data_IF_849627847533
#
_entry.id   IF_849627847533
#
_cell.length_a   1.000
_cell.length_b   1.000
_cell.length_c   1.000
_cell.angle_alpha   90.00
_cell.angle_beta   90.00
_cell.angle_gamma   90.00
#
_symmetry.space_group_name_H-M   'P 1'
#
loop_
_entity.id
_entity.type
_entity.pdbx_description
1 polymer ?
#
# COMPACT_ATOMS: atom_id res chain seq x y z
N UNK A 1 11.07 -12.77 -11.82
CA UNK A 1 11.90 -12.85 -10.66
C UNK A 1 11.69 -12.55 -9.09
N UNK A 2 12.01 -13.48 -8.22
CA UNK A 2 11.79 -13.55 -6.80
C UNK A 2 13.00 -12.68 -5.90
N UNK A 3 12.72 -11.86 -5.50
CA UNK A 3 13.71 -10.93 -4.64
C UNK A 3 13.09 -9.82 -3.12
N UNK A 4 14.16 -9.70 -2.60
CA UNK A 4 13.43 -8.73 -1.50
C UNK A 4 12.88 -7.46 -2.02
N UNK A 5 12.12 -6.90 -1.51
CA UNK A 5 11.20 -5.59 -2.00
C UNK A 5 11.83 -4.21 -1.59
N UNK A 6 12.58 -4.38 -0.51
CA UNK A 6 13.43 -3.74 -0.35
C UNK A 6 15.07 -3.05 -0.90
N UNK A 7 15.18 -4.19 -1.79
CA UNK A 7 16.35 -4.27 -2.36
C UNK A 7 16.60 -4.69 -3.53
N UNK A 8 16.26 -3.95 -4.95
CA UNK A 8 16.20 -4.16 -6.32
C UNK A 8 17.07 -3.69 -7.27
N UNK A 9 18.06 -4.45 -6.76
CA UNK A 9 19.64 -4.15 -7.07
C UNK A 9 19.62 -4.95 -8.30
N UNK A 10 18.51 -5.83 -8.84
CA UNK A 10 18.82 -6.46 -10.17
C UNK A 10 18.07 -5.51 -11.63
N UNK A 11 17.54 -4.72 -11.13
CA UNK A 11 17.17 -2.94 -11.92
C UNK A 11 18.16 -1.91 -11.40
N UNK A 12 18.57 -2.17 -13.24
CA UNK A 12 19.44 -0.25 -13.37
C UNK A 12 18.40 0.86 -12.90
N UNK A 13 18.83 2.35 -12.63
CA UNK A 13 18.09 2.98 -12.35
C UNK A 13 16.97 3.40 -13.59
N UNK A 14 16.12 4.03 -13.20
CA UNK A 14 14.61 5.22 -14.33
C UNK A 14 14.51 3.28 -15.59
N UNK A 15 14.43 2.09 -14.70
CA UNK A 15 14.06 1.32 -15.48
C UNK A 15 12.23 0.57 -15.80
N UNK A 16 11.82 1.13 -14.62
CA UNK A 16 10.07 0.82 -14.53
C UNK A 16 9.57 1.96 -15.18
N UNK A 17 8.38 1.72 -15.87
CA UNK A 17 7.36 2.95 -15.92
C UNK A 17 6.23 2.94 -14.38
N UNK A 18 6.14 1.75 -14.10
CA UNK A 18 5.33 1.48 -12.90
C UNK A 18 5.75 0.36 -11.71
N UNK A 19 5.60 0.49 -10.94
CA UNK A 19 5.78 -0.30 -9.60
C UNK A 19 4.46 -0.43 -8.63
N UNK A 20 3.92 -1.66 -8.17
CA UNK A 20 2.49 -1.73 -7.75
C UNK A 20 2.73 -2.36 -6.67
N UNK A 21 2.28 -2.14 -5.65
CA UNK A 21 2.91 -3.00 -4.32
C UNK A 21 1.36 -2.36 -3.33
N UNK A 22 0.98 -3.77 -3.26
CA UNK A 22 -0.36 -3.87 -2.35
C UNK A 22 -0.07 -4.92 -1.31
N UNK A 23 -0.42 -3.76 -0.04
CA UNK A 23 -0.31 -4.73 1.64
C UNK A 23 1.19 -4.31 1.36
N UNK A 24 2.21 -3.85 1.79
CA UNK A 24 3.38 -4.61 2.28
C UNK A 24 4.26 -3.15 2.46
N UNK A 25 3.84 -2.11 2.20
CA UNK A 25 4.90 -1.05 2.74
C UNK A 25 4.31 -0.93 4.20
N UNK A 26 3.68 -1.45 4.62
CA UNK A 26 3.29 -1.27 6.01
C UNK A 26 4.24 -2.50 6.96
N UNK A 27 4.86 -3.22 6.37
CA UNK A 27 5.60 -4.55 7.45
C UNK A 27 6.79 -3.60 7.57
N UNK A 28 7.31 -2.12 6.88
CA UNK A 28 8.15 -1.47 7.30
C UNK A 28 8.05 -0.50 8.58
N UNK A 29 9.26 -0.57 9.57
CA UNK A 29 9.03 0.56 10.20
C UNK A 29 9.08 2.13 9.68
N UNK A 30 9.28 3.08 10.26
CA UNK A 30 9.13 4.74 9.75
C UNK A 30 10.25 4.65 9.42
N UNK A 31 11.56 3.97 9.30
CA UNK A 31 12.49 4.80 9.23
C UNK A 31 12.96 3.79 7.70
N UNK A 32 12.86 2.55 8.14
CA UNK A 32 12.86 1.20 6.77
C UNK A 32 12.31 1.70 5.26
N UNK A 33 11.01 1.97 5.73
CA UNK A 33 10.03 2.70 4.60
C UNK A 33 10.57 3.35 3.60
N UNK A 34 11.53 4.51 4.28
CA UNK A 34 12.00 5.43 3.48
C UNK A 34 13.07 5.41 2.51
N UNK A 35 14.24 4.18 3.17
CA UNK A 35 14.99 3.29 2.09
C UNK A 35 14.28 2.49 1.29
N UNK A 36 13.38 1.91 1.15
CA UNK A 36 12.45 1.60 0.35
C UNK A 36 11.48 1.87 -0.70
N UNK A 37 11.04 3.16 -0.17
CA UNK A 37 10.59 4.09 -0.85
C UNK A 37 11.36 4.83 -2.17
N UNK A 38 13.01 4.81 -1.67
CA UNK A 38 13.67 5.38 -2.40
C UNK A 38 14.18 4.66 -3.16
N UNK A 39 14.54 3.10 -3.22
CA UNK A 39 15.15 2.38 -4.01
C UNK A 39 13.62 2.49 -4.96
N UNK A 40 12.70 2.25 -4.92
CA UNK A 40 11.49 2.05 -5.35
C UNK A 40 11.61 3.41 -6.60
N UNK A 41 12.44 4.62 -5.88
CA UNK A 41 11.87 5.56 -6.81
C UNK A 41 13.41 5.70 -8.05
N UNK A 42 14.64 5.32 -7.36
CA UNK A 42 15.92 5.09 -8.30
C UNK A 42 15.19 4.21 -9.33
N UNK A 43 14.27 3.10 -9.24
CA UNK A 43 13.79 1.87 -10.23
C UNK A 43 12.81 2.62 -11.16
N UNK A 44 12.29 3.58 -10.91
CA UNK A 44 11.16 3.97 -11.94
C UNK A 44 11.58 5.27 -12.63
N UNK A 45 11.39 5.12 -14.14
CA UNK A 45 11.82 5.80 -14.81
C UNK A 45 11.00 7.19 -14.40
N UNK A 46 11.75 8.48 -15.18
CA UNK A 46 11.09 9.88 -14.78
C UNK A 46 9.73 9.70 -15.65
N UNK A 47 8.85 10.35 -14.64
CA UNK A 47 7.40 10.35 -14.60
C UNK A 47 6.91 9.00 -14.43
N UNK A 48 7.56 7.91 -14.07
CA UNK A 48 7.04 6.44 -13.81
C UNK A 48 6.64 6.52 -12.62
N UNK A 49 5.13 5.61 -12.40
CA UNK A 49 4.35 5.69 -11.25
C UNK A 49 4.44 4.43 -10.63
N UNK A 50 4.20 4.77 -9.07
CA UNK A 50 4.06 4.28 -7.91
C UNK A 50 2.72 4.28 -7.45
N UNK A 51 1.97 2.72 -7.59
CA UNK A 51 0.66 2.26 -7.37
C UNK A 51 0.88 1.67 -5.73
N UNK A 52 0.14 2.22 -4.79
CA UNK A 52 0.89 1.45 -3.68
C UNK A 52 -0.74 1.60 -3.32
N UNK A 53 -0.98 0.24 -2.59
CA UNK A 53 -2.51 0.44 -1.18
C UNK A 53 -1.70 -0.32 0.02
N UNK A 54 -2.68 0.41 1.17
CA UNK A 54 -2.08 -0.06 2.21
C UNK A 54 -3.45 0.01 3.16
N UNK A 55 -3.80 -0.41 4.18
CA UNK A 55 -4.52 -0.47 5.59
C UNK A 55 -5.22 1.25 5.39
N UNK A 56 -6.41 1.40 5.19
CA UNK A 56 -6.77 2.86 5.63
C UNK A 56 -7.10 2.97 7.05
N UNK A 57 -6.06 3.47 7.81
CA UNK A 57 -6.34 3.93 9.60
C UNK A 57 -7.60 4.66 9.27
N UNK A 58 -8.26 5.63 8.90
CA UNK A 58 -9.29 6.87 8.69
C UNK A 58 -10.75 5.65 8.59
N UNK A 59 -10.08 4.94 7.72
CA UNK A 59 -11.45 4.29 7.76
C UNK A 59 -11.53 2.83 8.78
N UNK A 60 -10.71 2.38 8.91
CA UNK A 60 -10.53 1.83 10.42
C UNK A 60 -11.27 2.17 11.50
N UNK A 61 -10.40 3.43 12.06
CA UNK A 61 -11.30 4.00 13.01
C UNK A 61 -12.87 4.42 13.25
N UNK A 62 -13.25 4.29 11.36
CA UNK A 62 -14.99 4.46 11.52
C UNK A 62 -15.26 3.34 11.91
N UNK A 63 -15.07 1.90 11.07
CA UNK A 63 -15.08 0.66 11.74
C UNK A 63 -15.47 0.73 13.46
N UNK A 64 -14.46 1.09 13.43
CA UNK A 64 -14.23 1.46 15.32
C UNK A 64 -15.45 1.74 15.82
N UNK A 65 -15.35 2.94 15.62
CA UNK A 65 -16.25 4.12 16.03
C UNK A 65 -17.98 3.52 15.84
N UNK A 66 -18.14 3.08 15.00
CA UNK A 66 -19.62 2.59 14.57
C UNK A 66 -19.55 1.08 15.04
N UNK A 67 -18.89 0.70 15.56
CA UNK A 67 -19.40 -0.80 16.19
C UNK A 67 -18.62 -1.03 17.71
N UNK A 68 -17.86 0.15 18.07
CA UNK A 68 -17.60 -0.26 19.36
C UNK A 68 -16.57 -1.44 19.56
N UNK A 69 -16.45 -1.97 18.44
CA UNK A 69 -15.96 -3.56 19.07
C UNK A 69 -14.16 -3.88 18.26
N UNK A 70 -13.21 -4.15 19.09
CA UNK A 70 -11.65 -3.50 18.54
C UNK A 70 -11.25 -4.77 17.95
N UNK A 71 -12.14 -5.95 18.22
CA UNK A 71 -11.97 -7.01 17.44
C UNK A 71 -11.88 -7.37 15.46
N UNK A 72 -12.99 -6.04 15.38
CA UNK A 72 -13.15 -5.84 13.82
C UNK A 72 -12.15 -5.35 13.07
N UNK A 73 -11.15 -4.67 13.98
CA UNK A 73 -9.94 -3.81 13.27
C UNK A 73 -8.75 -4.57 13.03
N UNK A 74 -8.61 -5.27 14.34
CA UNK A 74 -7.31 -5.57 14.68
C UNK A 74 -6.49 -6.69 13.81
N UNK A 75 -7.31 -6.85 12.71
CA UNK A 75 -6.72 -8.01 11.45
C UNK A 75 -5.88 -6.65 10.62
N UNK A 76 -6.65 -5.95 10.01
CA UNK A 76 -6.54 -4.94 8.98
C UNK A 76 -5.38 -4.15 9.83
N UNK A 77 -5.60 -3.75 11.20
CA UNK A 77 -4.35 -2.63 11.77
C UNK A 77 -2.88 -3.21 11.84
N UNK A 78 -3.28 -4.33 12.37
CA UNK A 78 -1.73 -5.14 12.83
C UNK A 78 -1.59 -6.76 11.81
N UNK A 79 -2.36 -6.64 11.08
CA UNK A 79 -1.97 -8.09 9.90
C UNK A 79 -1.67 -9.15 10.65
N UNK A 80 -1.13 -10.00 10.07
CA UNK A 80 -0.58 -11.85 10.63
C UNK A 80 -0.12 -12.34 9.62
N UNK A 81 1.12 -12.57 9.20
CA UNK A 81 1.40 -13.16 7.89
C UNK A 81 2.30 -14.05 8.07
N UNK A 82 2.02 -15.31 7.74
CA UNK A 82 2.89 -16.73 8.05
C UNK A 82 3.81 -16.58 7.02
N UNK A 83 5.75 -16.40 7.48
CA UNK A 83 6.54 -16.37 6.64
C UNK A 83 7.06 -17.25 6.83
N UNK A 84 6.33 -18.87 6.75
CA UNK A 84 7.17 -20.09 7.04
C UNK A 84 7.77 -20.13 8.33
N UNK A 85 7.84 -21.31 8.68
CA UNK A 85 8.50 -22.06 10.10
C UNK A 85 7.99 -21.58 11.36
N UNK A 86 6.61 -21.45 11.35
CA UNK A 86 5.71 -20.66 12.09
C UNK A 86 6.17 -19.45 12.48
N UNK A 87 6.91 -18.89 12.01
CA UNK A 87 7.26 -17.36 12.02
C UNK A 87 6.21 -16.33 11.39
N UNK A 88 5.82 -15.31 11.84
CA UNK A 88 4.93 -14.33 11.47
C UNK A 88 5.64 -12.92 12.04
N UNK A 89 5.34 -12.03 10.65
CA UNK A 89 5.35 -10.62 10.56
C UNK A 89 3.99 -10.19 10.94
N UNK A 90 4.29 -8.75 11.24
CA UNK A 90 2.87 -7.80 11.63
C UNK A 90 3.22 -6.87 10.99
N UNK A 91 2.01 -5.83 10.63
CA UNK A 91 2.20 -4.18 10.22
C UNK A 91 2.99 -3.69 11.71
N UNK A 92 4.23 -3.14 10.89
CA UNK A 92 5.00 -2.07 11.85
C UNK A 92 4.60 -0.24 11.87
N UNK A 93 3.46 -0.04 11.10
CA UNK A 93 3.44 1.22 11.01
C UNK A 93 1.91 0.87 10.36
N UNK A 94 1.12 2.49 10.22
CA UNK A 94 -0.27 2.42 9.73
C UNK A 94 -0.37 4.00 8.95
N UNK A 95 -1.11 4.07 8.16
CA UNK A 95 -1.07 5.22 7.51
C UNK A 95 -2.74 5.92 6.94
N UNK A 96 -2.71 6.77 7.01
CA UNK A 96 -3.86 7.86 6.60
C UNK A 96 -3.70 8.43 5.11
N UNK A 97 -4.36 9.18 4.52
CA UNK A 97 -4.09 9.92 3.72
C UNK A 97 -2.64 10.79 3.27
N UNK A 98 -3.02 12.10 4.57
CA UNK A 98 -2.09 12.83 4.58
C UNK A 98 -0.84 12.25 5.17
N UNK A 99 -0.47 11.63 5.94
CA UNK A 99 0.76 10.85 6.79
C UNK A 99 1.56 10.23 5.49
N UNK A 100 0.70 9.73 4.32
CA UNK A 100 1.27 8.94 3.46
C UNK A 100 1.63 9.82 2.05
N UNK A 101 1.08 10.99 1.98
CA UNK A 101 1.30 11.52 1.23
C UNK A 101 2.44 13.09 1.26
N UNK A 102 2.32 12.86 3.08
CA UNK A 102 3.94 13.68 3.16
C UNK A 102 5.01 13.35 3.17
N UNK A 103 4.86 11.79 3.57
CA UNK A 103 6.21 10.85 3.32
C UNK A 103 6.50 10.71 1.82
N UNK A 104 5.67 10.42 1.06
CA UNK A 104 5.99 10.03 -0.67
C UNK A 104 6.62 11.49 -1.16
N UNK A 105 6.20 12.82 -0.99
CA UNK A 105 6.26 14.34 -1.34
C UNK A 105 7.75 14.04 -0.23
N UNK A 106 8.07 13.60 0.61
CA UNK A 106 9.46 13.58 1.24
C UNK A 106 10.82 13.03 0.82
N UNK A 107 10.14 11.82 -0.25
CA UNK A 107 11.02 11.42 -0.72
C UNK A 107 11.09 11.64 -1.99
N UNK A 108 10.19 12.53 -2.22
CA UNK A 108 10.27 13.32 -3.95
C UNK A 108 9.80 13.12 -5.15
N UNK A 109 8.82 12.18 -4.32
CA UNK A 109 7.27 11.97 -5.51
C UNK A 109 6.35 13.06 -5.81
N UNK A 110 6.03 13.15 -6.75
CA UNK A 110 5.16 14.29 -7.09
C UNK A 110 3.63 13.79 -7.74
N UNK A 111 2.54 14.47 -7.30
CA UNK A 111 1.08 14.49 -7.76
C UNK A 111 0.67 13.43 -7.39
N UNK A 112 0.74 13.72 -6.06
CA UNK A 112 0.30 11.97 -5.21
C UNK A 112 -1.41 12.24 -5.12
N UNK A 113 -2.21 11.07 -5.71
CA UNK A 113 -3.74 11.24 -5.75
C UNK A 113 -4.08 9.88 -5.38
N UNK A 114 -5.43 9.93 -5.35
CA UNK A 114 -6.16 8.29 -5.32
C UNK A 114 -6.51 7.76 -6.31
N UNK A 115 -6.41 6.19 -6.39
CA UNK A 115 -6.91 5.57 -7.67
C UNK A 115 -7.72 4.49 -7.15
N UNK A 116 -8.99 4.28 -7.99
CA UNK A 116 -9.74 3.32 -7.74
C UNK A 116 -9.17 2.02 -8.83
N UNK A 117 -9.44 1.14 -7.44
CA UNK A 117 -9.23 -0.44 -7.94
C UNK A 117 -10.28 -0.80 -8.80
N UNK A 118 -11.53 -0.23 -8.82
CA UNK A 118 -12.04 -0.69 -9.63
C UNK A 118 -12.42 -0.13 -10.95
N UNK A 119 -11.39 1.03 -11.56
CA UNK A 119 -10.92 1.51 -12.74
C UNK A 119 -9.58 0.78 -13.16
N UNK A 120 -8.94 0.36 -12.56
CA UNK A 120 -7.97 0.16 -12.86
C UNK A 120 -7.68 -1.78 -13.41
N UNK A 121 -8.53 -2.25 -12.33
CA UNK A 121 -9.09 -4.01 -12.36
C UNK A 121 -10.37 -4.43 -13.08
N UNK A 122 -11.03 -3.47 -13.79
CA UNK A 122 -12.43 -3.38 -14.30
C UNK A 122 -12.48 -4.88 -15.12
N UNK A 123 -11.24 -5.28 -15.77
CA UNK A 123 -11.56 -6.46 -16.88
C UNK A 123 -10.89 -8.03 -15.90
N UNK A 124 -10.55 -7.35 -14.78
CA UNK A 124 -10.03 -8.93 -14.13
C UNK A 124 -10.92 -9.22 -13.20
N UNK A 125 -11.78 -10.76 -13.72
CA UNK A 125 -12.41 -11.20 -13.20
C UNK A 125 -12.35 -11.82 -11.73
N UNK A 126 -10.69 -12.73 -11.87
CA UNK A 126 -10.55 -13.06 -10.66
C UNK A 126 -9.11 -12.36 -9.81
N UNK A 127 -9.74 -10.91 -10.19
CA UNK A 127 -8.53 -9.94 -9.04
C UNK A 127 -9.04 -10.65 -7.52
N UNK A 128 -7.93 -11.02 -7.14
CA UNK A 128 -7.94 -10.94 -5.42
C UNK A 128 -7.21 -10.37 -4.71
N UNK A 129 -6.99 -9.06 -4.44
CA UNK A 129 -5.85 -8.85 -4.59
C UNK A 129 -6.57 -7.34 -2.73
N UNK A 130 -5.77 -7.22 -1.85
CA UNK A 130 -6.16 -6.16 -0.61
C UNK A 130 -6.27 -4.89 -1.04
N UNK A 131 -5.99 -4.62 -1.99
CA UNK A 131 -6.28 -2.87 -2.70
C UNK A 131 -7.94 -2.46 -2.81
N UNK A 132 -8.53 -3.94 -2.69
CA UNK A 132 -9.91 -3.91 -2.74
C UNK A 132 -10.67 -4.65 -1.25
N UNK A 133 -10.26 -4.64 -0.31
CA UNK A 133 -10.02 -4.95 0.83
C UNK A 133 -11.87 -3.75 1.46
N UNK A 134 -12.62 -4.59 1.57
CA UNK A 134 -13.98 -4.18 2.38
C UNK A 134 -14.36 -4.72 3.67
N UNK A 135 -14.61 -3.37 4.36
CA UNK A 135 -15.65 -3.99 5.70
C UNK A 135 -17.09 -3.68 5.58
N UNK A 136 -17.84 -4.86 6.27
CA UNK A 136 -17.82 -6.20 6.23
C UNK A 136 -16.96 -6.78 5.30
N UNK A 137 -16.29 -8.08 5.40
CA UNK A 137 -15.54 -8.62 4.22
C UNK A 137 -15.66 -8.89 2.82
N UNK A 138 -15.14 -8.42 1.75
CA UNK A 138 -15.49 -8.71 0.88
C UNK A 138 -17.21 -7.41 0.29
N UNK A 139 -17.75 -7.33 1.11
CA UNK A 139 -18.90 -6.37 1.22
C UNK A 139 -18.77 -5.05 -0.10
N UNK A 140 -18.40 -4.87 -1.47
CA UNK A 140 -18.23 -3.82 -2.31
C UNK A 140 -19.30 -3.66 -2.57
N UNK A 141 -20.48 -3.70 -2.59
CA UNK A 141 -21.83 -3.25 -2.57
C UNK A 141 -22.12 -2.24 -1.51
N UNK A 142 -22.00 -2.44 -0.19
CA UNK A 142 -22.62 -2.01 0.49
C UNK A 142 -21.52 -1.68 1.86
N UNK A 143 -20.65 -2.17 1.74
CA UNK A 143 -19.19 -2.18 2.83
C UNK A 143 -18.54 -0.90 2.73
N UNK A 144 -17.28 -0.78 3.45
CA UNK A 144 -16.61 0.38 3.46
C UNK A 144 -15.07 -0.07 2.94
N UNK A 145 -14.66 0.71 1.92
CA UNK A 145 -13.51 -0.04 1.46
C UNK A 145 -12.04 0.73 2.99
N UNK A 146 -12.06 -0.04 3.07
CA UNK A 146 -10.53 -0.34 4.18
C UNK A 146 -9.11 -0.28 3.62
N UNK A 147 -9.17 0.06 2.30
CA UNK A 147 -7.99 0.28 1.77
C UNK A 147 -7.60 1.48 1.31
N UNK A 148 -6.33 1.56 1.77
CA UNK A 148 -6.14 3.45 1.18
C UNK A 148 -4.84 3.40 -0.48
N UNK A 149 -5.76 3.86 -1.23
CA UNK A 149 -5.42 3.21 -2.54
C UNK A 149 -4.48 4.49 -3.41
N UNK A 150 -2.96 5.02 -2.98
CA UNK A 150 -2.32 6.01 -3.59
C UNK A 150 -1.35 6.33 -4.76
N UNK A 151 -1.42 6.66 -5.93
CA UNK A 151 -0.37 6.69 -6.61
C UNK A 151 0.26 7.94 -6.91
N UNK A 152 1.22 8.18 -6.63
CA UNK A 152 2.34 9.11 -6.77
C UNK A 152 2.72 9.17 -8.08
N UNK A 153 3.55 9.98 -8.90
CA UNK A 153 4.65 10.00 -9.86
C UNK A 153 5.90 10.65 -9.63
N UNK A 154 7.31 9.99 -10.29
CA UNK A 154 8.05 10.85 -9.97
C UNK A 154 8.54 11.75 -10.70
N UNK A 155 9.25 12.89 -10.50
CA UNK A 155 9.15 14.00 -11.40
C UNK A 155 9.85 13.92 -13.08
N UNK A 156 9.18 14.38 -13.79
CA UNK A 156 8.95 14.18 -15.21
C UNK A 156 11.17 14.88 -15.72
N UNK A 157 11.52 15.89 -15.21
CA UNK A 157 12.56 16.12 -14.82
C UNK A 157 13.24 17.28 -13.91
#
# INVERSE_FOLDING_TARGET
>A
YVSNIDKLDMFQDEYADLIYASHCIEYFDRDEVVEVLKEWKRVLAPGGTLRVAVPNFEALMKVYLDSNDLNKILGPLFGKWNIGEDKHIYHKTVYDLESLTVLLKQIGFEQVKEWSWKDIFSNQTDFDDHSRAYYPHMDEENGLLISLNVEPTTPKF
#
